data_IF_998915651147
#
_entry.id   IF_998915651147
#
_cell.length_a   1.000
_cell.length_b   1.000
_cell.length_c   1.000
_cell.angle_alpha   90.00
_cell.angle_beta   90.00
_cell.angle_gamma   90.00
#
_symmetry.space_group_name_H-M   'P 1'
#
loop_
_entity.id
_entity.type
_entity.pdbx_description
1 polymer ?
#
# COMPACT_ATOMS: atom_id res chain seq x y z
N UNK A 1 -12.81 -51.32 27.67
CA UNK A 1 -12.68 -50.69 26.69
C UNK A 1 -13.53 -49.47 26.39
N UNK A 2 -13.05 -47.86 26.29
CA UNK A 2 -13.72 -46.91 26.27
C UNK A 2 -12.79 -46.20 25.44
N UNK A 3 -12.76 -45.20 24.30
CA UNK A 3 -12.25 -44.95 23.71
C UNK A 3 -12.80 -43.31 23.76
N UNK A 4 -12.09 -42.77 24.25
CA UNK A 4 -12.76 -41.13 24.60
C UNK A 4 -11.41 -39.89 23.35
N UNK A 5 -12.39 -39.88 22.66
CA UNK A 5 -11.58 -38.95 21.40
C UNK A 5 -11.80 -37.18 21.84
N UNK A 6 -10.57 -36.60 21.71
CA UNK A 6 -10.61 -35.17 22.59
C UNK A 6 -11.23 -34.43 21.47
N UNK A 7 -12.43 -33.18 21.55
CA UNK A 7 -13.16 -32.01 21.20
C UNK A 7 -12.20 -30.40 21.98
N UNK A 8 -11.63 -29.87 21.19
CA UNK A 8 -12.04 -28.85 22.22
C UNK A 8 -10.77 -27.46 21.24
N UNK A 9 -10.85 -26.97 20.12
CA UNK A 9 -9.93 -26.09 19.64
C UNK A 9 -9.93 -25.19 20.51
N UNK A 10 -8.53 -24.66 20.55
CA UNK A 10 -8.07 -23.16 21.32
C UNK A 10 -8.45 -22.09 20.23
N UNK A 11 -9.48 -21.63 20.20
CA UNK A 11 -9.79 -20.22 19.30
C UNK A 11 -9.18 -18.90 20.19
N UNK A 12 -8.29 -19.06 19.78
CA UNK A 12 -7.60 -17.33 20.34
C UNK A 12 -8.39 -16.16 20.01
N UNK A 13 -9.18 -16.05 20.38
CA UNK A 13 -9.99 -14.44 20.52
C UNK A 13 -8.75 -13.62 21.32
N UNK A 14 -9.02 -12.46 19.72
CA UNK A 14 -8.35 -11.36 20.27
C UNK A 14 -9.50 -10.69 21.36
N UNK A 15 -8.91 -10.18 22.77
CA UNK A 15 -9.77 -9.31 23.51
C UNK A 15 -10.16 -8.27 22.97
N UNK A 16 -11.28 -7.28 22.96
CA UNK A 16 -12.10 -5.85 22.54
C UNK A 16 -11.07 -5.22 23.29
N UNK A 17 -9.96 -4.43 22.59
CA UNK A 17 -9.42 -2.98 23.27
C UNK A 17 -10.65 -2.53 23.64
N UNK A 18 -11.05 -2.31 24.97
CA UNK A 18 -11.38 -0.86 25.94
C UNK A 18 -11.09 -0.11 25.47
N UNK A 19 -11.86 1.02 24.43
CA UNK A 19 -11.67 2.09 24.01
C UNK A 19 -12.11 3.50 24.82
N UNK A 20 -11.04 4.28 25.39
CA UNK A 20 -12.02 5.79 25.58
C UNK A 20 -11.61 6.75 24.45
N UNK A 21 -12.99 7.15 24.21
CA UNK A 21 -12.56 8.34 22.86
C UNK A 21 -12.17 9.75 23.03
N UNK A 22 -10.80 9.87 22.92
CA UNK A 22 -10.45 10.86 22.75
C UNK A 22 -8.61 11.16 22.39
N UNK A 23 -7.63 10.30 22.70
CA UNK A 23 -6.44 10.78 23.37
C UNK A 23 -5.14 10.03 22.71
N UNK A 24 -5.70 9.25 21.76
CA UNK A 24 -4.86 7.83 21.22
C UNK A 24 -4.09 8.95 20.01
N UNK A 25 -2.67 7.88 20.24
CA UNK A 25 -2.01 7.98 18.62
C UNK A 25 -2.42 8.06 17.93
N UNK A 26 -3.22 7.28 17.42
CA UNK A 26 -4.48 7.68 16.00
C UNK A 26 -5.63 7.43 16.39
N UNK A 27 -6.38 8.41 15.46
CA UNK A 27 -7.75 8.80 15.21
C UNK A 27 -8.42 6.94 15.23
N UNK A 28 -9.92 6.96 15.01
CA UNK A 28 -10.80 5.97 15.24
C UNK A 28 -10.15 4.97 13.41
N UNK A 29 -10.64 6.30 12.77
CA UNK A 29 -10.42 5.93 11.07
C UNK A 29 -8.77 5.11 10.87
N UNK A 30 -7.98 5.70 11.44
CA UNK A 30 -6.37 5.58 11.47
C UNK A 30 -5.88 3.95 11.53
N UNK A 31 -7.00 3.80 12.89
CA UNK A 31 -6.54 1.86 12.73
C UNK A 31 -7.53 0.86 12.28
N UNK A 32 -9.16 1.61 11.38
CA UNK A 32 -9.20 1.15 10.89
C UNK A 32 -8.68 0.75 9.37
N UNK A 33 -7.60 1.82 8.78
CA UNK A 33 -7.48 1.96 7.91
C UNK A 33 -5.78 0.39 7.97
N UNK A 34 -5.35 0.80 8.93
CA UNK A 34 -4.27 0.25 9.43
C UNK A 34 -4.60 -1.66 9.87
N UNK A 35 -5.74 -1.73 10.29
CA UNK A 35 -6.42 -3.01 10.26
C UNK A 35 -6.55 -3.73 8.80
N UNK A 36 -7.25 -2.90 8.22
CA UNK A 36 -7.78 -3.49 6.68
C UNK A 36 -6.51 -3.73 5.85
N UNK A 37 -5.12 -2.49 5.86
CA UNK A 37 -3.80 -3.16 5.35
C UNK A 37 -3.49 -4.33 6.01
N UNK A 38 -3.08 -4.59 7.42
CA UNK A 38 -3.08 -5.79 8.19
C UNK A 38 -3.38 -7.12 7.63
N UNK A 39 -4.70 -6.66 7.31
CA UNK A 39 -5.75 -8.22 6.84
C UNK A 39 -5.34 -8.18 5.37
N UNK A 40 -5.56 -7.21 4.44
CA UNK A 40 -5.67 -7.34 3.06
C UNK A 40 -3.80 -7.53 2.84
N UNK A 41 -2.83 -7.52 3.43
CA UNK A 41 -1.42 -8.15 3.75
C UNK A 41 -1.26 -9.34 3.48
N UNK A 42 -2.22 -10.25 4.72
CA UNK A 42 -2.41 -11.26 5.02
C UNK A 42 -3.04 -12.15 3.93
N UNK A 43 -3.80 -11.88 3.55
CA UNK A 43 -4.93 -11.89 2.39
C UNK A 43 -3.66 -11.90 1.12
N UNK A 44 -2.96 -11.34 0.55
CA UNK A 44 -2.38 -11.00 -0.15
C UNK A 44 -1.55 -11.98 -0.67
N UNK A 45 -0.81 -12.17 0.56
CA UNK A 45 0.47 -13.21 0.93
C UNK A 45 0.60 -14.91 0.65
N UNK A 46 -1.30 -14.96 0.49
CA UNK A 46 -1.48 -16.40 0.20
C UNK A 46 -2.28 -16.11 -1.56
N UNK A 47 -2.46 -14.85 -1.92
CA UNK A 47 -3.40 -15.10 -2.98
C UNK A 47 -2.29 -14.99 -4.49
N UNK A 48 -3.03 -15.83 -5.45
CA UNK A 48 -2.01 -15.42 -6.56
C UNK A 48 -1.88 -13.98 -7.22
N UNK A 49 -0.63 -13.72 -8.05
CA UNK A 49 -0.59 -12.50 -8.03
C UNK A 49 -1.87 -11.72 -8.97
N UNK A 50 -2.05 -12.33 -10.12
CA UNK A 50 -3.39 -12.16 -10.73
C UNK A 50 -4.78 -11.85 -9.79
N UNK A 51 -4.50 -12.47 -8.79
CA UNK A 51 -5.71 -12.50 -8.25
C UNK A 51 -5.90 -11.16 -7.06
N UNK A 52 -4.65 -10.61 -7.04
CA UNK A 52 -4.38 -9.45 -6.59
C UNK A 52 -4.83 -7.83 -7.31
N UNK A 53 -4.76 -8.67 -8.47
CA UNK A 53 -4.53 -7.45 -10.10
C UNK A 53 -5.88 -7.53 -10.41
N UNK A 54 -6.92 -7.92 -10.13
CA UNK A 54 -7.98 -8.44 -10.39
C UNK A 54 -8.98 -7.41 -10.43
N UNK A 55 -10.20 -7.01 -11.64
CA UNK A 55 -10.19 -7.13 -12.60
C UNK A 55 -9.59 -6.95 -13.44
N UNK A 56 -9.30 -8.65 -14.37
CA UNK A 56 -8.35 -8.58 -15.47
C UNK A 56 -8.90 -9.45 -16.48
N UNK A 57 -8.71 -9.25 -17.71
CA UNK A 57 -8.97 -10.31 -18.54
C UNK A 57 -8.45 -11.19 -18.23
N UNK A 58 -9.14 -12.92 -18.33
CA UNK A 58 -8.68 -14.03 -17.89
C UNK A 58 -8.17 -14.81 -19.44
N UNK A 59 -6.94 -15.43 -18.72
CA UNK A 59 -5.94 -16.21 -19.71
C UNK A 59 -5.44 -14.89 -20.80
N UNK A 60 -5.50 -13.40 -21.11
CA UNK A 60 -4.65 -12.75 -21.08
C UNK A 60 -3.07 -12.61 -20.81
N UNK A 61 -2.70 -11.53 -21.34
CA UNK A 61 -1.23 -11.41 -21.17
C UNK A 61 -0.76 -10.69 -19.77
N UNK A 62 -1.51 -9.98 -19.14
CA UNK A 62 -1.79 -8.96 -17.61
C UNK A 62 -1.75 -10.60 -16.52
N UNK A 63 -2.75 -11.57 -17.09
CA UNK A 63 -2.83 -12.28 -16.42
C UNK A 63 -1.30 -12.87 -16.15
N UNK A 64 -1.14 -13.50 -17.18
CA UNK A 64 0.31 -14.96 -17.07
C UNK A 64 1.56 -14.03 -17.23
N UNK A 65 1.70 -13.20 -17.53
CA UNK A 65 2.65 -12.28 -17.10
C UNK A 65 3.26 -11.56 -15.86
N UNK A 66 2.03 -11.43 -15.21
CA UNK A 66 2.01 -10.91 -13.44
C UNK A 66 1.89 -12.24 -12.87
N UNK A 67 1.61 -13.04 -13.21
CA UNK A 67 1.66 -14.87 -12.48
C UNK A 67 3.12 -15.34 -12.36
N UNK A 68 4.04 -15.16 -13.38
CA UNK A 68 5.07 -15.57 -14.14
C UNK A 68 6.13 -14.66 -13.18
N UNK A 69 5.68 -13.66 -13.33
CA UNK A 69 7.10 -12.28 -13.02
C UNK A 69 7.45 -11.59 -12.03
N UNK A 70 5.77 -11.69 -11.00
CA UNK A 70 5.21 -10.93 -10.12
C UNK A 70 5.19 -11.56 -8.71
N UNK A 71 5.72 -10.98 -7.64
CA UNK A 71 5.33 -11.78 -6.20
C UNK A 71 4.90 -10.87 -5.42
N UNK A 72 3.74 -11.29 -4.62
CA UNK A 72 3.06 -9.95 -3.35
C UNK A 72 4.62 -9.32 -2.91
N UNK A 73 4.48 -7.94 -2.36
CA UNK A 73 5.59 -7.78 -1.78
C UNK A 73 5.13 -7.03 -0.48
N UNK A 74 4.43 -5.80 -0.12
CA UNK A 74 3.58 -5.17 0.78
C UNK A 74 1.97 -4.51 0.40
N UNK A 75 1.37 -3.89 1.33
CA UNK A 75 0.22 -3.05 1.22
C UNK A 75 0.50 -2.19 1.83
N UNK A 76 0.75 -0.51 1.25
CA UNK A 76 1.02 0.79 1.77
C UNK A 76 -0.65 1.24 2.32
N UNK A 77 0.09 2.19 3.43
CA UNK A 77 -0.94 3.10 4.48
C UNK A 77 -0.70 4.52 4.83
N UNK A 78 -1.65 5.23 4.50
CA UNK A 78 -1.08 6.60 5.37
C UNK A 78 -2.11 6.93 6.44
N UNK A 79 -1.34 7.11 7.84
CA UNK A 79 -1.34 7.31 8.51
C UNK A 79 -1.62 8.83 9.31
N UNK A 80 -2.20 8.91 10.09
CA UNK A 80 -2.12 10.75 10.81
C UNK A 80 -2.22 10.52 12.00
N UNK A 81 -0.59 10.11 12.84
CA UNK A 81 -0.52 9.94 14.11
C UNK A 81 -0.35 11.57 14.52
N UNK A 82 -0.77 11.61 16.36
CA UNK A 82 -0.53 12.95 17.08
C UNK A 82 0.73 13.37 17.10
N UNK A 83 1.93 12.67 16.88
CA UNK A 83 2.96 13.14 16.97
C UNK A 83 4.20 11.74 16.33
N UNK A 84 5.02 11.80 15.42
CA UNK A 84 5.96 10.68 14.99
C UNK A 84 5.81 9.31 15.78
N UNK A 85 6.57 9.97 17.21
CA UNK A 85 7.02 9.42 17.90
C UNK A 85 5.90 8.08 18.57
N UNK A 86 4.85 9.12 19.08
CA UNK A 86 3.41 8.64 19.57
C UNK A 86 2.70 7.38 18.78
N UNK A 87 2.80 7.67 17.60
CA UNK A 87 2.54 6.66 16.00
C UNK A 87 3.33 5.41 16.09
N UNK A 88 4.57 5.56 16.39
CA UNK A 88 5.64 4.51 16.07
C UNK A 88 5.34 3.80 18.17
N UNK A 89 5.03 4.14 18.80
CA UNK A 89 4.77 3.23 20.04
C UNK A 89 3.70 2.70 20.29
N UNK A 90 2.70 3.17 19.43
CA UNK A 90 1.61 2.59 19.39
C UNK A 90 1.72 1.30 18.73
N UNK A 91 2.25 1.55 17.16
CA UNK A 91 2.65 0.57 16.48
C UNK A 91 3.05 -0.69 16.97
N UNK A 92 4.27 -0.40 17.97
CA UNK A 92 4.77 -1.29 18.84
C UNK A 92 3.70 -1.82 19.72
N UNK A 93 3.28 -1.06 20.44
CA UNK A 93 2.21 -1.60 21.63
C UNK A 93 0.83 -1.89 21.37
N UNK A 94 0.90 -2.16 19.89
CA UNK A 94 -0.19 -3.00 19.15
C UNK A 94 0.84 -4.76 18.66
N UNK A 95 2.13 -4.86 18.91
CA UNK A 95 2.67 -5.83 18.75
C UNK A 95 3.30 -6.17 16.96
N UNK A 96 2.93 -5.09 16.34
CA UNK A 96 2.69 -4.99 15.13
C UNK A 96 4.67 -4.32 14.40
N UNK A 97 5.57 -4.50 15.55
CA UNK A 97 6.69 -4.32 15.01
C UNK A 97 7.40 -3.44 14.11
N UNK A 98 6.94 -2.22 13.95
CA UNK A 98 7.80 -1.65 13.36
C UNK A 98 9.10 -1.11 12.76
N UNK A 99 10.04 -1.28 12.04
CA UNK A 99 11.52 -1.22 11.83
C UNK A 99 11.52 0.21 12.03
N UNK A 100 13.14 0.89 12.18
CA UNK A 100 13.19 2.80 11.98
C UNK A 100 12.71 2.91 11.14
N UNK A 101 11.95 4.15 11.04
CA UNK A 101 11.32 4.82 10.50
C UNK A 101 12.23 5.98 10.18
N UNK A 102 12.01 5.89 8.41
CA UNK A 102 12.80 7.06 7.35
C UNK A 102 12.42 8.03 6.63
N UNK A 103 12.52 9.00 6.38
CA UNK A 103 11.83 10.13 5.81
C UNK A 103 10.68 9.55 4.23
N UNK A 104 9.62 9.55 4.05
CA UNK A 104 9.06 9.34 2.69
C UNK A 104 9.20 10.36 1.87
N UNK A 105 9.97 10.28 0.63
CA UNK A 105 10.38 11.08 -0.26
C UNK A 105 9.04 11.04 -1.42
N UNK A 106 8.78 10.11 -1.77
CA UNK A 106 7.78 9.98 -3.23
C UNK A 106 6.38 10.59 -2.23
N UNK A 107 5.76 9.87 -1.09
CA UNK A 107 4.00 10.19 -0.61
C UNK A 107 4.81 11.86 0.14
N UNK A 108 5.99 12.31 0.51
CA UNK A 108 5.96 13.92 0.73
C UNK A 108 5.97 14.50 -0.31
N UNK A 109 6.54 14.00 -1.57
CA UNK A 109 6.21 15.00 -2.40
C UNK A 109 4.50 14.54 -3.66
N UNK A 110 3.95 13.91 -3.56
CA UNK A 110 2.90 13.90 -3.63
C UNK A 110 1.64 14.48 -2.69
N UNK A 111 1.85 14.58 -1.53
CA UNK A 111 1.35 15.08 -0.74
C UNK A 111 1.33 17.11 -0.84
N UNK A 112 2.67 17.27 -1.36
CA UNK A 112 3.24 18.78 -1.66
C UNK A 112 1.99 19.34 -2.82
N UNK A 113 2.27 18.18 -4.12
CA UNK A 113 1.69 18.46 -5.11
C UNK A 113 0.00 18.63 -5.12
N UNK A 114 -0.55 17.62 -4.39
CA UNK A 114 -1.94 17.46 -3.96
C UNK A 114 -2.73 18.32 -3.14
N UNK A 115 -1.84 18.85 -2.42
CA UNK A 115 -2.54 19.82 -1.76
C UNK A 115 -1.80 21.29 -1.35
N UNK A 116 -0.79 21.62 -2.37
CA UNK A 116 0.20 23.03 -2.17
C UNK A 116 1.15 22.95 -1.08
N UNK A 117 0.95 22.05 -0.41
CA UNK A 117 2.20 22.15 0.67
C UNK A 117 3.33 22.88 0.72
N UNK A 118 3.75 23.76 1.55
CA UNK A 118 5.23 24.23 1.88
C UNK A 118 6.16 23.24 1.89
N UNK A 119 7.56 22.83 0.86
CA UNK A 119 7.66 21.91 1.03
C UNK A 119 8.67 21.48 2.25
N UNK A 120 9.09 22.95 2.54
CA UNK A 120 9.93 22.56 4.25
C UNK A 120 9.09 22.19 5.58
N UNK A 121 8.16 22.14 5.40
CA UNK A 121 7.16 22.41 6.48
C UNK A 121 6.69 20.70 6.23
N UNK A 122 6.85 20.19 5.04
CA UNK A 122 6.13 18.66 5.04
C UNK A 122 7.19 17.86 5.48
N UNK A 123 6.90 16.89 6.46
CA UNK A 123 7.52 15.91 7.35
C UNK A 123 6.58 14.69 6.89
N UNK A 124 6.92 13.65 6.40
CA UNK A 124 6.42 12.49 6.22
C UNK A 124 7.39 11.31 6.48
N UNK A 125 7.12 10.23 7.07
CA UNK A 125 8.01 9.20 7.25
C UNK A 125 7.40 7.76 7.03
N UNK A 126 8.26 6.80 6.79
CA UNK A 126 7.68 5.23 6.35
C UNK A 126 8.56 4.54 7.50
N UNK A 127 7.58 3.64 7.35
CA UNK A 127 8.09 2.24 8.33
C UNK A 127 7.54 1.13 7.90
N UNK A 128 7.71 -0.07 8.16
CA UNK A 128 7.44 -1.22 7.59
C UNK A 128 7.47 -1.96 8.55
N UNK A 129 6.30 -2.67 9.15
CA UNK A 129 5.38 -3.55 9.76
C UNK A 129 5.96 -4.97 9.28
N UNK A 130 6.82 -5.96 10.50
CA UNK A 130 6.87 -6.93 10.18
C UNK A 130 5.90 -8.28 10.63
N UNK A 131 5.49 -8.55 9.45
CA UNK A 131 4.16 -9.44 9.96
C UNK A 131 4.76 -11.19 9.63
N UNK A 132 3.94 -12.00 10.64
CA UNK A 132 4.27 -13.57 10.62
C UNK A 132 2.66 -13.87 9.62
N UNK A 133 3.25 -14.11 8.59
CA UNK A 133 1.96 -13.72 7.56
C UNK A 133 1.83 -15.05 7.46
N UNK A 134 0.38 -15.82 6.90
CA UNK A 134 -0.12 -17.43 6.97
C UNK A 134 1.05 -18.22 5.88
N UNK A 135 1.38 -17.20 4.74
CA UNK A 135 2.80 -17.94 3.69
C UNK A 135 3.45 -18.65 4.85
N UNK A 136 3.92 -18.31 5.90
CA UNK A 136 5.08 -18.61 6.82
C UNK A 136 6.31 -17.30 6.50
N UNK A 137 6.29 -16.66 6.11
CA UNK A 137 7.32 -15.78 5.92
C UNK A 137 7.04 -14.76 6.77
N UNK A 138 7.93 -14.43 7.30
CA UNK A 138 8.21 -13.05 8.57
C UNK A 138 8.67 -11.99 7.31
N UNK A 139 7.59 -11.27 7.55
CA UNK A 139 8.12 -10.01 5.98
C UNK A 139 7.65 -8.68 6.65
N UNK A 140 8.58 -7.51 5.83
CA UNK A 140 7.65 -6.38 5.79
C UNK A 140 6.32 -6.21 4.89
N UNK A 141 5.39 -6.65 5.17
CA UNK A 141 3.96 -6.50 4.17
C UNK A 141 3.27 -5.56 4.81
N UNK A 142 3.45 -5.20 5.25
CA UNK A 142 2.83 -3.12 5.20
C UNK A 142 3.64 -2.38 5.46
N UNK A 143 3.71 -1.11 4.17
CA UNK A 143 4.33 0.12 4.65
C UNK A 143 3.39 1.08 4.80
N UNK A 144 3.89 1.78 6.35
CA UNK A 144 3.35 2.68 7.22
C UNK A 144 3.73 4.19 6.51
N UNK A 145 2.96 4.58 5.86
CA UNK A 145 3.61 5.96 5.56
C UNK A 145 2.46 6.91 6.99
N UNK A 146 3.46 8.02 7.49
CA UNK A 146 3.20 8.40 8.60
C UNK A 146 3.40 10.18 8.48
N UNK A 147 2.10 10.83 8.73
CA UNK A 147 1.90 12.29 8.46
C UNK A 147 1.61 12.67 9.84
N UNK A 148 2.29 13.03 10.71
CA UNK A 148 2.38 13.68 12.31
C UNK A 148 0.97 14.52 11.86
N UNK A 149 0.15 14.86 12.79
CA UNK A 149 -0.54 15.98 13.09
C UNK A 149 0.01 17.37 13.65
N UNK A 150 1.46 17.02 14.52
CA UNK A 150 2.20 18.18 14.61
C UNK A 150 3.22 18.70 13.50
N UNK A 151 2.93 18.20 12.57
CA UNK A 151 3.23 18.66 11.40
C UNK A 151 3.19 20.45 10.87
N UNK A 152 3.96 21.26 10.82
CA UNK A 152 3.44 22.66 10.18
C UNK A 152 2.45 22.51 9.11
N UNK A 153 3.01 21.82 7.92
CA UNK A 153 2.20 21.51 6.44
C UNK A 153 0.58 20.31 7.20
N UNK A 154 0.27 20.00 7.96
CA UNK A 154 -0.74 19.57 8.30
C UNK A 154 -2.49 20.50 8.92
N UNK A 155 -3.47 19.72 8.19
CA UNK A 155 -4.48 20.61 8.29
C UNK A 155 -5.56 19.51 8.16
N UNK A 156 -6.48 19.54 8.61
CA UNK A 156 -7.66 18.04 9.44
C UNK A 156 -8.22 17.88 7.54
N UNK A 157 -8.52 19.01 7.09
CA UNK A 157 -9.00 18.90 5.58
C UNK A 157 -8.28 17.67 4.56
N UNK A 158 -6.79 17.28 4.97
CA UNK A 158 -5.91 16.41 4.39
C UNK A 158 -6.17 15.24 4.87
N UNK A 159 -6.30 15.17 6.04
CA UNK A 159 -6.58 14.00 6.94
C UNK A 159 -7.83 13.25 6.62
N UNK A 160 -9.21 14.26 6.39
CA UNK A 160 -10.59 13.91 5.96
C UNK A 160 -10.52 13.59 4.58
N UNK A 161 -9.42 13.67 3.76
CA UNK A 161 -9.33 13.69 2.20
C UNK A 161 -8.90 12.26 1.93
N UNK A 162 -7.45 12.36 2.36
CA UNK A 162 -6.76 11.09 2.46
C UNK A 162 -7.41 9.88 3.02
N UNK A 163 -8.15 9.82 4.27
CA UNK A 163 -8.99 8.72 4.98
C UNK A 163 -10.11 8.53 3.95
N UNK A 164 -11.11 9.52 3.42
CA UNK A 164 -12.13 9.52 2.34
C UNK A 164 -11.47 8.61 0.53
N UNK A 165 -9.76 9.18 0.09
CA UNK A 165 -10.14 8.12 -0.61
C UNK A 165 -8.77 7.44 -0.53
N UNK A 166 -8.06 6.84 0.32
CA UNK A 166 -6.96 6.37 0.21
C UNK A 166 -6.27 6.78 -0.78
N UNK A 167 -5.65 7.67 -1.01
CA UNK A 167 -4.53 7.64 -2.39
C UNK A 167 -3.52 6.99 -2.15
N UNK A 168 -2.95 6.82 -0.67
CA UNK A 168 -1.68 6.12 -0.55
C UNK A 168 -2.08 4.49 -0.24
N UNK A 169 -3.17 4.54 -0.29
CA UNK A 169 -3.66 2.57 0.04
C UNK A 169 -3.06 2.26 -1.41
N UNK A 170 -2.69 1.26 -1.35
CA UNK A 170 -1.86 0.81 -2.24
C UNK A 170 -1.28 -1.01 -1.85
N UNK A 171 -1.14 -1.77 -3.48
CA UNK A 171 -0.50 -3.14 -3.48
C UNK A 171 0.42 -3.27 -4.26
N UNK A 172 1.47 -3.27 -3.16
CA UNK A 172 2.97 -3.75 -4.32
C UNK A 172 3.08 -5.19 -4.60
N UNK A 173 3.83 -5.44 -5.82
CA UNK A 173 4.50 -6.48 -6.19
C UNK A 173 6.27 -6.35 -6.46
N UNK A 174 7.00 -7.28 -6.28
CA UNK A 174 8.18 -7.31 -6.90
C UNK A 174 8.69 -7.99 -8.13
N UNK A 175 8.78 -7.52 -9.04
CA UNK A 175 9.69 -8.11 -10.44
C UNK A 175 10.94 -8.79 -9.98
N UNK A 176 10.52 -10.28 -10.41
CA UNK A 176 11.41 -11.21 -10.15
C UNK A 176 13.08 -11.02 -10.50
N UNK A 177 12.52 -10.73 -11.72
CA UNK A 177 13.85 -10.26 -12.73
C UNK A 177 13.61 -9.56 -13.68
N UNK A 178 13.56 -8.32 -13.45
CA UNK A 178 13.24 -6.49 -13.64
C UNK A 178 14.19 -6.69 -14.88
N UNK A 179 13.40 -6.63 -16.59
CA UNK A 179 14.53 -6.33 -17.82
C UNK A 179 13.04 -4.92 -18.62
N UNK A 180 13.62 -4.24 -19.64
CA UNK A 180 13.05 -3.68 -19.76
C UNK A 180 12.05 -3.92 -20.96
N UNK A 181 12.17 -5.15 -21.65
CA UNK A 181 10.99 -6.11 -22.13
C UNK A 181 9.87 -6.17 -21.75
N UNK A 182 10.53 -7.44 -20.43
CA UNK A 182 9.29 -7.52 -20.15
C UNK A 182 8.45 -6.48 -18.78
N UNK A 183 9.33 -5.41 -18.66
CA UNK A 183 8.71 -4.43 -18.16
C UNK A 183 7.48 -3.27 -19.01
N UNK A 184 8.27 -3.37 -20.10
CA UNK A 184 7.13 -2.95 -21.53
C UNK A 184 5.83 -3.52 -21.68
N UNK A 185 5.89 -4.84 -21.27
CA UNK A 185 5.24 -6.25 -22.03
C UNK A 185 3.89 -5.86 -20.71
N UNK A 186 4.72 -6.10 -19.05
CA UNK A 186 3.28 -5.91 -18.37
C UNK A 186 2.73 -4.33 -18.31
N UNK A 187 3.30 -3.45 -18.22
CA UNK A 187 3.36 -2.08 -18.23
C UNK A 187 1.77 -1.92 -19.17
N UNK A 188 2.35 -2.47 -20.86
CA UNK A 188 1.24 -2.35 -22.15
C UNK A 188 0.07 -3.46 -21.45
N UNK A 189 0.05 -4.76 -20.91
CA UNK A 189 -0.60 -5.55 -20.82
C UNK A 189 -2.02 -4.97 -19.29
N UNK A 190 -0.95 -4.20 -18.90
CA UNK A 190 -1.86 -3.81 -17.29
C UNK A 190 -2.19 -2.74 -17.90
N UNK A 191 -2.29 -2.03 -18.76
CA UNK A 191 -3.21 -0.74 -19.44
C UNK A 191 -4.32 -1.24 -19.84
N UNK A 192 -4.03 -2.16 -20.69
CA UNK A 192 -5.16 -2.58 -21.91
C UNK A 192 -6.03 -4.27 -20.96
N UNK A 193 -5.56 -4.60 -20.63
CA UNK A 193 -6.24 -5.47 -19.73
C UNK A 193 -6.74 -5.84 -18.26
N UNK A 194 -6.01 -4.90 -17.53
CA UNK A 194 -6.18 -4.65 -16.07
C UNK A 194 -6.67 -3.43 -16.13
N UNK A 195 -6.84 -2.56 -17.12
CA UNK A 195 -7.11 -0.95 -16.60
C UNK A 195 -6.63 -0.31 -16.05
N UNK A 196 -5.20 -0.29 -15.94
CA UNK A 196 -4.19 0.07 -14.84
C UNK A 196 -3.73 1.29 -15.77
N UNK A 197 -3.62 2.18 -14.95
CA UNK A 197 -2.95 3.61 -15.76
C UNK A 197 -1.67 3.76 -15.01
N UNK A 198 -0.51 4.44 -15.72
CA UNK A 198 0.53 4.78 -15.07
C UNK A 198 0.36 6.19 -14.46
N UNK A 199 0.66 5.99 -13.16
CA UNK A 199 0.45 7.54 -12.50
C UNK A 199 2.19 8.04 -11.68
N UNK A 200 3.13 7.22 -12.16
CA UNK A 200 4.65 7.79 -12.14
C UNK A 200 5.43 6.87 -12.01
N UNK A 201 6.65 7.16 -10.90
CA UNK A 201 7.22 6.42 -10.38
C UNK A 201 8.59 7.09 -9.88
N UNK A 202 9.64 6.42 -9.72
CA UNK A 202 11.03 7.09 -9.39
C UNK A 202 12.16 6.04 -9.14
N UNK A 203 13.36 6.43 -8.75
CA UNK A 203 14.45 5.68 -8.32
C UNK A 203 15.12 5.82 -7.32
N UNK A 204 15.04 4.88 -6.29
CA UNK A 204 16.03 4.75 -4.80
C UNK A 204 17.07 4.17 -4.90
N UNK A 205 18.34 4.94 -4.77
CA UNK A 205 19.60 4.57 -4.55
C UNK A 205 20.22 3.31 -3.41
N UNK A 206 19.07 3.63 -2.56
CA UNK A 206 19.22 2.94 -0.97
C UNK A 206 18.33 2.34 -0.91
N UNK A 207 17.63 1.15 -1.31
CA UNK A 207 16.85 0.15 -1.67
C UNK A 207 17.40 -0.86 -2.71
N UNK A 208 16.84 -2.20 -2.43
CA UNK A 208 16.78 -3.24 -3.96
C UNK A 208 18.04 -3.63 -4.01
N UNK A 209 19.43 -3.31 -3.48
CA UNK A 209 20.61 -3.82 -3.52
C UNK A 209 21.69 -2.51 -4.28
N UNK A 210 22.56 -2.82 -4.90
CA UNK A 210 23.96 -1.92 -5.15
C UNK A 210 23.53 -1.07 -6.11
N UNK A 211 22.36 -1.10 -6.82
CA UNK A 211 22.09 -0.62 -8.06
C UNK A 211 20.88 0.12 -7.89
N UNK A 212 20.55 0.27 -6.06
CA UNK A 212 18.88 0.79 -5.89
C UNK A 212 17.60 -0.12 -6.13
N UNK A 213 16.45 0.68 -6.13
CA UNK A 213 15.42 -0.07 -6.63
C UNK A 213 14.75 1.33 -7.70
N UNK A 214 13.61 0.80 -8.66
CA UNK A 214 13.50 1.41 -9.08
C UNK A 214 11.57 1.17 -8.84
N UNK A 215 10.54 1.68 -8.80
CA UNK A 215 9.24 1.90 -8.43
C UNK A 215 8.60 2.33 -9.52
N UNK A 216 7.33 1.83 -10.08
CA UNK A 216 6.36 2.44 -10.57
C UNK A 216 4.82 2.24 -10.13
N UNK A 217 4.38 3.29 -10.43
CA UNK A 217 3.15 3.37 -9.76
C UNK A 217 1.86 3.34 -11.10
N UNK A 218 1.03 2.35 -10.72
CA UNK A 218 -0.22 2.69 -11.31
C UNK A 218 -1.63 2.58 -10.61
N UNK A 219 -2.77 3.22 -10.87
CA UNK A 219 -3.93 3.50 -10.24
C UNK A 219 -5.23 3.14 -11.30
N UNK A 220 -6.19 2.46 -10.51
CA UNK A 220 -7.21 1.68 -11.35
C UNK A 220 -8.30 2.80 -12.43
N UNK A 221 -8.51 2.58 -13.75
CA UNK A 221 -8.85 3.57 -14.53
C UNK A 221 -10.63 2.95 -13.66
N UNK A 222 -11.39 4.22 -13.70
CA UNK A 222 -12.86 4.15 -12.97
C UNK A 222 -13.99 3.13 -14.38
N UNK A 223 -13.04 3.15 -15.36
CA UNK A 223 -13.78 2.01 -16.64
C UNK A 223 -13.86 0.73 -15.79
N UNK A 224 -13.30 0.55 -15.01
CA UNK A 224 -12.85 -1.07 -14.34
C UNK A 224 -12.65 -0.88 -12.96
N UNK A 225 -13.76 -0.26 -12.17
CA UNK A 225 -13.49 -0.25 -10.40
C UNK A 225 -13.33 -1.47 -9.55
N UNK A 226 -12.64 -1.40 -8.91
CA UNK A 226 -12.46 -2.65 -8.05
C UNK A 226 -12.46 -1.93 -6.62
N UNK A 227 -11.78 -2.87 -5.54
CA UNK A 227 -11.43 -2.31 -4.08
C UNK A 227 -9.92 -2.06 -4.14
N UNK A 228 -9.03 -3.18 -4.82
CA UNK A 228 -7.70 -2.63 -4.73
C UNK A 228 -7.38 -1.48 -6.13
N UNK A 229 -7.32 -0.49 -5.99
CA UNK A 229 -7.12 0.87 -6.80
C UNK A 229 -6.25 1.32 -7.19
N UNK A 230 -4.55 1.35 -5.93
CA UNK A 230 -3.46 1.20 -6.49
C UNK A 230 -2.39 0.77 -6.71
N UNK A 231 -1.19 0.60 -7.12
CA UNK A 231 -0.80 -0.49 -7.29
C UNK A 231 0.71 0.05 -7.63
N UNK A 232 1.67 -0.58 -7.32
CA UNK A 232 3.35 -0.51 -7.33
C UNK A 232 3.84 -1.73 -7.60
N UNK A 233 4.70 -1.78 -8.51
CA UNK A 233 5.68 -2.12 -9.32
C UNK A 233 7.45 -2.14 -8.55
N UNK A 234 7.80 -2.72 -7.83
CA UNK A 234 9.29 -2.67 -7.48
C UNK A 234 10.13 -3.75 -8.05
N UNK A 235 10.82 -2.77 -8.68
CA UNK A 235 12.31 -3.74 -9.32
C UNK A 235 13.36 -3.56 -9.21
N UNK A 236 14.50 -4.19 -9.28
CA UNK A 236 15.68 -4.31 -8.51
C UNK A 236 16.64 -3.70 -9.40
N UNK A 237 17.47 -2.47 -9.74
CA UNK A 237 17.99 -1.81 -10.18
C UNK A 237 17.76 -0.51 -10.63
N UNK A 238 18.79 0.07 -11.33
CA UNK A 238 18.52 1.64 -11.97
C UNK A 238 17.83 1.40 -13.28
N UNK A 239 16.33 1.89 -13.72
CA UNK A 239 15.99 1.57 -14.59
C UNK A 239 14.81 2.82 -15.35
N UNK A 240 15.83 4.11 -14.74
CA UNK A 240 15.28 5.30 -14.91
C UNK A 240 15.32 5.74 -16.68
N UNK A 241 16.25 5.34 -17.18
CA UNK A 241 16.41 5.54 -18.73
C UNK A 241 14.96 4.72 -19.69
N UNK A 242 14.42 3.61 -18.82
CA UNK A 242 13.12 2.82 -19.35
C UNK A 242 12.41 3.47 -18.87
N UNK A 243 11.40 3.54 -17.49
CA UNK A 243 10.19 4.74 -16.90
C UNK A 243 10.56 6.28 -17.57
N UNK A 244 11.64 7.03 -17.73
CA UNK A 244 11.45 8.22 -18.47
C UNK A 244 11.02 8.33 -19.52
N UNK A 245 11.20 7.16 -20.60
CA UNK A 245 10.17 6.86 -21.96
C UNK A 245 8.73 6.49 -22.04
N UNK A 246 8.35 5.92 -20.89
CA UNK A 246 6.63 5.56 -20.38
C UNK A 246 6.18 7.00 -20.42
N UNK A 247 5.42 7.47 -21.04
CA UNK A 247 4.43 8.29 -20.17
C UNK A 247 3.51 8.39 -18.99
N UNK A 248 3.45 9.24 -18.46
CA UNK A 248 2.64 9.52 -17.55
C UNK A 248 1.30 9.77 -17.94
N UNK A 249 0.03 9.21 -17.49
CA UNK A 249 -1.26 9.28 -17.83
C UNK A 249 -2.26 10.30 -16.99
N UNK A 250 -1.27 11.54 -16.94
CA UNK A 250 -1.79 12.70 -15.81
C UNK A 250 -3.41 12.89 -15.59
N UNK A 251 -4.26 13.04 -16.99
CA UNK A 251 -4.85 13.70 -16.85
C UNK A 251 -6.06 12.31 -16.52
N UNK A 252 -6.16 10.79 -17.15
CA UNK A 252 -6.39 9.67 -17.11
C UNK A 252 -6.40 9.56 -15.75
N UNK A 253 -5.43 9.67 -14.89
CA UNK A 253 -5.22 9.29 -13.08
C UNK A 253 -5.86 10.43 -12.86
N UNK A 254 -5.71 11.65 -13.11
CA UNK A 254 -6.50 12.69 -12.26
C UNK A 254 -8.12 12.65 -12.61
N UNK A 255 -8.90 11.75 -13.55
CA UNK A 255 -10.29 11.36 -13.53
C UNK A 255 -10.36 10.10 -12.63
N UNK A 256 -9.62 9.43 -12.54
CA UNK A 256 -9.37 7.95 -11.96
C UNK A 256 -9.74 8.31 -10.28
N UNK A 257 -8.93 9.54 -9.84
CA UNK A 257 -8.92 9.69 -8.62
C UNK A 257 -9.53 10.73 -8.08
N UNK A 258 -10.39 11.46 -9.31
CA UNK A 258 -12.02 12.41 -9.05
C UNK A 258 -13.06 11.43 -8.88
N UNK A 259 -12.93 9.80 -9.56
CA UNK A 259 -14.24 9.19 -9.55
C UNK A 259 -14.19 8.30 -8.38
N UNK A 260 -12.84 7.91 -7.71
CA UNK A 260 -12.81 6.93 -6.21
C UNK A 260 -14.01 7.80 -5.73
N UNK A 261 -14.68 7.46 -5.06
CA UNK A 261 -15.68 7.63 -3.95
C UNK A 261 -14.93 7.19 -2.90
N UNK A 262 -15.47 8.13 -2.10
CA UNK A 262 -15.18 8.01 0.15
C UNK A 262 -15.04 6.13 0.01
N UNK A 263 -14.50 5.86 0.64
CA UNK A 263 -14.48 4.34 1.15
C UNK A 263 -15.75 4.70 2.09
N UNK A 264 -16.81 4.15 2.13
CA UNK A 264 -17.47 3.93 2.83
C UNK A 264 -17.27 3.18 3.89
N UNK A 265 -16.82 3.69 5.32
CA UNK A 265 -17.41 2.39 6.32
C UNK A 265 -18.31 1.55 6.34
N UNK A 266 -18.04 0.51 6.06
CA UNK A 266 -19.06 -0.47 6.18
C UNK A 266 -19.20 -0.89 8.04
N UNK A 267 -20.15 -0.54 8.17
CA UNK A 267 -21.32 -0.11 9.11
C UNK A 267 -21.86 -1.53 9.55
N UNK A 268 -21.54 -2.32 9.66
CA UNK A 268 -22.44 -3.59 10.12
C UNK A 268 -23.45 -3.39 10.17
N UNK A 269 -25.09 -4.12 10.05
CA UNK A 269 -25.90 -3.96 9.82
C UNK A 269 -26.35 -5.03 11.71
#
# INVERSE_FOLDING_TARGET
MSISHPSGKAAERLRPLGRIPGDGAFSVADLHQLDEAVRDARLASTASATALLAPVVADGDATSLTERSCVFDHCGVLLFPRTLEAGLRELERLGLAPLPAVPSTVVRRRLIERYGLEPADCEVHLTRLHLDLPDGRRHGAVEVFLFPRDSRAFHPRIEESEVAHGFEQHTAFVVTEPSPPLLAALVAAWRTEAGLLREGGGHNPHEGGPQGSTVMYFVRGHERPARRRRFELHCAGDLREFTERLPVETEAVGRAYTAWRPARPDIPA
#
